data_IF_906106755058
#
_entry.id   IF_906106755058
#
_cell.length_a   1.000
_cell.length_b   1.000
_cell.length_c   1.000
_cell.angle_alpha   90.00
_cell.angle_beta   90.00
_cell.angle_gamma   90.00
#
_symmetry.space_group_name_H-M   'P 1'
#
loop_
_entity.id
_entity.type
_entity.pdbx_description
1 polymer ?
#
# COMPACT_ATOMS: atom_id res chain seq x y z
N UNK A 1 8.07 -11.05 -22.40
CA UNK A 1 7.86 -9.74 -22.73
C UNK A 1 8.15 -8.78 -21.53
N UNK A 2 9.34 -8.71 -20.34
CA UNK A 2 9.32 -7.77 -19.32
C UNK A 2 8.51 -6.16 -19.90
N UNK A 3 7.98 -5.87 -19.27
CA UNK A 3 7.06 -4.66 -19.55
C UNK A 3 7.50 -4.01 -18.06
N UNK A 4 7.86 -2.80 -18.43
CA UNK A 4 8.36 -1.85 -17.20
C UNK A 4 7.25 -1.96 -16.05
N UNK A 5 8.20 -2.19 -14.62
CA UNK A 5 7.13 -2.17 -13.55
C UNK A 5 7.91 -1.08 -12.90
N UNK A 6 6.54 -0.77 -12.05
CA UNK A 6 6.80 0.43 -10.98
C UNK A 6 6.52 -0.11 -9.44
N UNK A 7 7.40 0.08 -8.84
CA UNK A 7 7.10 -0.06 -7.46
C UNK A 7 6.81 1.30 -6.41
N UNK A 8 5.78 0.83 -5.63
CA UNK A 8 5.84 2.16 -4.21
C UNK A 8 5.63 1.80 -3.18
N UNK A 9 6.28 2.15 -2.43
CA UNK A 9 6.07 1.60 -1.21
C UNK A 9 5.94 3.46 -0.28
N UNK A 10 4.73 2.76 1.12
CA UNK A 10 4.90 4.02 2.26
C UNK A 10 4.47 3.58 3.21
N UNK A 11 4.81 4.00 4.29
CA UNK A 11 4.35 3.68 5.90
C UNK A 11 3.29 4.27 6.35
N UNK A 12 3.18 3.64 7.75
CA UNK A 12 2.03 3.85 8.69
C UNK A 12 2.40 3.50 10.44
N UNK A 13 2.06 4.88 11.20
CA UNK A 13 2.76 4.67 12.74
C UNK A 13 3.60 5.19 12.76
N UNK A 14 4.72 5.73 11.74
CA UNK A 14 5.73 6.62 12.17
C UNK A 14 5.72 7.73 13.13
N UNK A 15 6.12 7.78 14.01
CA UNK A 15 5.97 9.12 15.15
C UNK A 15 4.88 8.76 16.71
N UNK A 16 4.08 7.43 16.13
CA UNK A 16 3.03 7.00 17.04
C UNK A 16 3.95 6.53 18.40
N UNK A 17 4.08 7.00 19.60
CA UNK A 17 4.27 6.58 20.78
C UNK A 17 4.35 5.23 21.38
N UNK A 18 3.06 4.45 20.57
CA UNK A 18 2.09 3.25 21.05
C UNK A 18 1.71 2.55 19.34
N UNK A 19 2.00 1.18 19.65
CA UNK A 19 1.98 0.71 18.23
C UNK A 19 3.14 0.34 17.68
N UNK A 20 2.89 -0.89 16.30
CA UNK A 20 3.83 -0.90 15.52
C UNK A 20 4.21 0.56 14.61
N UNK A 21 5.51 0.16 13.73
CA UNK A 21 5.85 1.06 12.63
C UNK A 21 5.20 -0.52 11.07
N UNK A 22 4.30 0.06 10.12
CA UNK A 22 3.86 -0.82 8.76
C UNK A 22 4.63 0.09 7.80
N UNK A 23 5.13 -1.25 7.28
CA UNK A 23 5.68 -0.38 5.85
C UNK A 23 4.65 -1.47 4.88
N UNK A 24 4.17 -0.93 3.87
CA UNK A 24 3.87 -1.59 2.83
C UNK A 24 4.36 -1.25 1.71
N UNK A 25 4.46 -2.03 0.57
CA UNK A 25 5.01 -1.70 -0.66
C UNK A 25 4.00 -2.65 -1.88
N UNK A 26 4.03 -1.86 -2.93
CA UNK A 26 2.88 -2.58 -4.30
C UNK A 26 4.19 -2.90 -5.67
N UNK A 27 4.05 -3.82 -6.23
CA UNK A 27 4.32 -3.62 -7.63
C UNK A 27 3.58 -3.58 -8.40
N UNK A 28 3.54 -3.00 -9.90
CA UNK A 28 2.26 -3.19 -10.77
C UNK A 28 3.26 -3.15 -12.22
N UNK A 29 2.22 -3.28 -13.14
CA UNK A 29 3.05 -3.22 -14.51
C UNK A 29 2.45 -1.60 -14.60
N UNK A 30 3.54 -1.26 -15.66
CA UNK A 30 3.47 0.12 -15.68
C UNK A 30 2.03 0.34 -17.10
N UNK A 31 1.36 -0.72 -17.77
CA UNK A 31 0.19 0.08 -18.28
C UNK A 31 -0.97 -0.68 -17.02
N UNK A 32 -1.04 -1.05 -15.96
CA UNK A 32 -2.13 -1.28 -15.08
C UNK A 32 -2.26 0.38 -13.95
N UNK A 33 -1.15 0.99 -14.44
CA UNK A 33 -1.29 2.37 -13.98
C UNK A 33 -2.49 3.37 -13.35
N UNK A 34 -3.28 3.44 -14.58
CA UNK A 34 -4.17 4.16 -15.04
C UNK A 34 -5.58 3.30 -13.98
N UNK A 35 -5.77 2.19 -14.15
CA UNK A 35 -6.29 1.05 -13.23
C UNK A 35 -6.56 1.67 -11.90
N UNK A 36 -5.33 1.98 -10.77
CA UNK A 36 -5.03 2.19 -9.90
C UNK A 36 -5.51 3.71 -9.75
N UNK A 37 -5.61 5.02 -10.64
CA UNK A 37 -5.97 6.13 -10.62
C UNK A 37 -7.61 6.14 -10.67
N UNK A 38 -8.22 4.59 -11.49
CA UNK A 38 -9.55 4.90 -12.22
C UNK A 38 -10.50 4.28 -10.57
N UNK A 39 -9.45 3.58 -9.77
CA UNK A 39 -10.03 3.42 -8.17
C UNK A 39 -10.05 4.63 -7.61
N UNK A 40 -9.96 5.72 -7.56
CA UNK A 40 -9.52 6.15 -6.75
C UNK A 40 -8.68 6.27 -5.35
N UNK A 41 -7.75 5.64 -5.73
CA UNK A 41 -6.64 5.23 -4.36
C UNK A 41 -5.81 6.59 -3.74
N UNK A 42 -6.00 7.66 -4.19
CA UNK A 42 -4.85 8.74 -4.12
C UNK A 42 -5.43 9.25 -2.83
N UNK A 43 -6.58 9.92 -2.06
CA UNK A 43 -6.94 10.34 -0.90
C UNK A 43 -7.30 9.29 0.45
N UNK A 44 -6.78 8.52 0.55
CA UNK A 44 -6.73 7.85 1.74
C UNK A 44 -6.98 8.16 2.98
N UNK A 45 -7.14 9.52 3.69
CA UNK A 45 -7.60 10.38 4.13
C UNK A 45 -9.41 10.63 4.71
N UNK A 46 -9.09 10.93 3.15
CA UNK A 46 -11.06 11.20 3.39
C UNK A 46 -11.89 9.65 3.05
N UNK A 47 -11.00 8.79 2.97
CA UNK A 47 -11.71 7.40 3.06
C UNK A 47 -12.40 6.70 4.42
N UNK A 48 -13.07 5.99 4.50
CA UNK A 48 -13.95 5.42 5.78
C UNK A 48 -12.82 4.00 5.60
N UNK A 49 -12.94 3.47 6.94
CA UNK A 49 -11.83 2.40 7.02
C UNK A 49 -12.22 1.04 5.87
N UNK A 50 -13.42 1.14 6.45
CA UNK A 50 -14.31 -0.42 5.05
C UNK A 50 -13.77 -0.04 3.77
N UNK A 51 -13.80 1.70 3.38
CA UNK A 51 -13.53 1.59 2.42
C UNK A 51 -12.22 1.50 1.79
N UNK A 52 -11.22 1.72 2.62
CA UNK A 52 -9.79 1.47 2.81
C UNK A 52 -9.02 0.24 2.50
N UNK A 53 -10.15 -0.99 3.20
CA UNK A 53 -10.20 -1.95 3.29
C UNK A 53 -10.41 -2.55 1.93
N UNK A 54 -11.58 -1.85 1.44
CA UNK A 54 -12.21 -2.42 -0.03
C UNK A 54 -11.07 -2.29 -0.88
N UNK A 55 -10.66 -1.11 -0.95
CA UNK A 55 -9.62 -0.34 -1.74
C UNK A 55 -8.51 -1.32 -1.94
N UNK A 56 -7.85 -1.67 -0.46
CA UNK A 56 -6.43 -2.64 -0.23
C UNK A 56 -6.57 -3.86 -0.91
N UNK A 57 -7.61 -4.48 -1.01
CA UNK A 57 -8.59 -6.01 -1.49
C UNK A 57 -7.88 -5.54 -3.55
N UNK A 58 -8.34 -4.40 -3.50
CA UNK A 58 -8.82 -4.47 -5.40
C UNK A 58 -6.86 -4.37 -5.79
N UNK A 59 -6.06 -3.16 -5.08
CA UNK A 59 -4.98 -2.29 -4.98
C UNK A 59 -3.90 -4.36 -5.35
N UNK A 60 -4.49 -5.39 -4.38
CA UNK A 60 -3.87 -6.28 -4.31
C UNK A 60 -3.92 -7.03 -5.17
N UNK A 61 -5.26 -6.93 -5.64
CA UNK A 61 -5.30 -7.86 -6.84
C UNK A 61 -5.16 -7.47 -8.22
N UNK A 62 -5.13 -6.04 -8.45
CA UNK A 62 -4.09 -5.70 -9.63
C UNK A 62 -2.44 -5.53 -9.49
N UNK A 63 -2.16 -5.95 -8.23
CA UNK A 63 -0.76 -5.89 -8.30
C UNK A 63 -0.16 -7.18 -8.91
N UNK A 64 0.95 -6.88 -9.37
CA UNK A 64 2.26 -8.14 -9.30
C UNK A 64 2.57 -8.75 -8.31
N UNK A 65 3.05 -8.21 -7.77
CA UNK A 65 3.61 -8.44 -6.15
C UNK A 65 3.44 -7.40 -4.92
N UNK A 66 2.76 -7.53 -4.26
CA UNK A 66 2.83 -6.99 -2.44
C UNK A 66 3.58 -7.59 -1.34
N UNK A 67 3.92 -6.69 -0.71
CA UNK A 67 4.54 -7.13 0.78
C UNK A 67 3.90 -5.80 2.10
N UNK A 68 3.61 -6.62 2.92
CA UNK A 68 3.43 -5.77 4.13
C UNK A 68 3.87 -5.96 5.52
N UNK A 69 4.97 -5.39 5.91
CA UNK A 69 6.33 -6.01 7.08
C UNK A 69 5.46 -4.82 8.47
N UNK A 70 5.64 -5.45 9.50
CA UNK A 70 4.58 -4.84 10.90
C UNK A 70 5.90 -5.03 11.38
N UNK A 71 6.27 -4.10 12.13
CA UNK A 71 7.96 -3.74 13.13
C UNK A 71 6.81 -3.74 14.20
N UNK A 72 7.41 -4.45 15.38
CA UNK A 72 7.14 -3.89 16.68
C UNK A 72 8.36 -2.92 17.03
N UNK A 73 7.26 -2.39 18.58
CA UNK A 73 8.04 -1.06 19.05
C UNK A 73 9.79 -1.83 19.56
N UNK A 74 9.68 -3.25 19.79
CA UNK A 74 10.55 -4.01 20.51
C UNK A 74 11.95 -4.32 18.77
N UNK A 75 11.60 -3.68 17.58
CA UNK A 75 12.28 -4.17 16.66
C UNK A 75 12.49 -2.57 16.20
N UNK A 76 11.95 -1.16 16.67
CA UNK A 76 12.05 -0.69 16.12
C UNK A 76 13.70 0.00 17.48
N UNK A 77 13.28 -0.09 18.57
CA UNK A 77 14.12 0.32 19.59
C UNK A 77 15.57 -0.28 19.86
#
# INVERSE_FOLDING_TARGET
MTGMRIGGVDDAGRGAVIGPLVIAGVLVEAQDLSGLKDMGVKDSKLLSRNKRECLSEKVKALAVDWCIEKLSPTAID
#
